data_IF_804187524234
#
_entry.id   IF_804187524234
#
_cell.length_a   1.000
_cell.length_b   1.000
_cell.length_c   1.000
_cell.angle_alpha   90.00
_cell.angle_beta   90.00
_cell.angle_gamma   90.00
#
_symmetry.space_group_name_H-M   'P 1'
#
loop_
_entity.id
_entity.type
_entity.pdbx_description
1 polymer ?
#
# COMPACT_ATOMS: atom_id res chain seq x y z
N UNK A 1 4.20 -21.87 -2.60
CA UNK A 1 3.65 -20.36 -3.28
C UNK A 1 4.51 -19.79 -3.19
N UNK A 2 5.02 -18.89 -4.31
CA UNK A 2 5.56 -17.51 -4.17
C UNK A 2 4.82 -16.54 -4.13
N UNK A 3 4.82 -15.47 -3.21
CA UNK A 3 4.26 -13.95 -3.39
C UNK A 3 5.33 -13.46 -3.35
N UNK A 4 5.54 -11.51 -4.13
CA UNK A 4 5.96 -10.44 -3.63
C UNK A 4 5.11 -9.77 -3.30
N UNK A 5 5.60 -8.72 -2.74
CA UNK A 5 4.59 -7.50 -2.65
C UNK A 5 5.54 -6.03 -2.79
N UNK A 6 5.22 -4.97 -3.91
CA UNK A 6 5.99 -3.94 -3.93
C UNK A 6 5.60 -3.12 -3.38
N UNK A 7 6.02 -1.86 -2.03
CA UNK A 7 5.33 -1.01 -1.74
C UNK A 7 5.40 0.00 -2.85
N UNK A 8 5.08 1.42 -2.40
CA UNK A 8 4.87 2.78 -2.89
C UNK A 8 5.58 2.79 -4.71
N UNK A 9 5.09 3.03 -5.45
CA UNK A 9 5.72 2.80 -6.60
C UNK A 9 6.29 3.96 -7.31
N UNK A 10 5.32 5.05 -6.94
CA UNK A 10 5.57 6.56 -7.64
C UNK A 10 6.65 6.42 -8.94
N UNK A 11 5.81 6.15 -9.62
CA UNK A 11 7.06 5.88 -11.26
C UNK A 11 8.22 5.22 -11.43
N UNK A 12 8.04 4.17 -10.18
CA UNK A 12 9.78 3.91 -10.22
C UNK A 12 10.13 2.18 -11.35
N UNK A 13 10.78 1.93 -11.48
CA UNK A 13 10.40 0.62 -12.66
C UNK A 13 10.91 -0.54 -12.13
N UNK A 14 11.78 -0.34 -11.19
CA UNK A 14 12.52 -1.42 -10.60
C UNK A 14 11.34 -2.91 -10.57
N UNK A 15 10.05 -2.85 -9.91
CA UNK A 15 9.26 -3.64 -10.33
C UNK A 15 9.59 -4.70 -11.04
N UNK A 16 9.80 -4.71 -12.36
CA UNK A 16 9.82 -5.02 -13.80
C UNK A 16 11.15 -6.47 -13.08
N UNK A 17 11.95 -5.37 -13.30
CA UNK A 17 13.00 -6.36 -13.28
C UNK A 17 13.29 -7.19 -11.79
N UNK A 18 12.62 -6.99 -10.67
CA UNK A 18 12.39 -7.65 -9.40
C UNK A 18 11.50 -9.00 -10.40
N UNK A 19 10.38 -8.58 -10.31
CA UNK A 19 9.44 -9.72 -11.04
C UNK A 19 10.08 -10.85 -11.89
N UNK A 20 10.91 -10.17 -13.10
CA UNK A 20 12.02 -10.84 -14.35
C UNK A 20 12.52 -11.98 -13.16
N UNK A 21 13.19 -11.60 -12.30
CA UNK A 21 14.60 -12.10 -11.05
C UNK A 21 13.44 -13.34 -10.30
N UNK A 22 12.80 -12.87 -9.56
CA UNK A 22 11.97 -13.76 -8.65
C UNK A 22 10.46 -15.04 -9.35
N UNK A 23 10.29 -14.41 -10.12
CA UNK A 23 9.20 -15.16 -10.61
C UNK A 23 8.46 -15.74 -9.82
N UNK A 24 7.28 -14.63 -9.39
CA UNK A 24 6.66 -15.35 -8.24
C UNK A 24 5.60 -15.60 -8.89
N UNK A 25 4.87 -16.46 -8.26
CA UNK A 25 2.99 -16.92 -8.87
C UNK A 25 2.40 -15.80 -8.52
N UNK A 26 2.64 -14.85 -7.44
CA UNK A 26 1.44 -14.17 -6.73
C UNK A 26 2.19 -12.99 -6.87
N UNK A 27 1.63 -11.48 -7.65
CA UNK A 27 2.51 -10.14 -7.42
C UNK A 27 1.60 -9.30 -6.92
N UNK A 28 1.41 -8.41 -5.63
CA UNK A 28 1.04 -7.42 -5.09
C UNK A 28 0.93 -5.99 -4.85
N UNK A 29 1.01 -4.91 -5.53
CA UNK A 29 1.62 -3.60 -5.58
C UNK A 29 0.28 -3.21 -4.58
N UNK A 30 1.21 -2.26 -3.92
CA UNK A 30 0.65 -1.84 -2.64
C UNK A 30 -0.09 -0.52 -2.98
N UNK A 31 -0.11 -0.06 -4.06
CA UNK A 31 -0.89 1.74 -4.38
C UNK A 31 0.03 2.39 -4.71
N UNK A 32 -0.26 3.48 -4.67
CA UNK A 32 0.72 4.42 -5.28
C UNK A 32 1.70 4.41 -6.37
N UNK A 33 1.00 4.68 -7.34
CA UNK A 33 1.31 4.30 -8.40
C UNK A 33 2.57 5.76 -9.38
N UNK A 34 1.59 6.48 -9.07
CA UNK A 34 2.02 7.95 -9.47
C UNK A 34 2.44 9.14 -8.44
N UNK A 35 2.88 10.17 -8.22
CA UNK A 35 3.30 11.36 -7.45
C UNK A 35 4.51 11.17 -6.83
N UNK A 36 5.28 11.57 -7.79
CA UNK A 36 6.43 11.11 -7.20
C UNK A 36 7.43 12.50 -6.81
N UNK A 37 8.28 12.46 -5.68
CA UNK A 37 9.20 13.51 -5.43
C UNK A 37 10.48 13.67 -6.07
N UNK A 38 10.86 12.45 -6.60
CA UNK A 38 12.35 12.12 -7.52
C UNK A 38 12.21 12.97 -8.95
N UNK A 39 13.22 14.28 -8.75
CA UNK A 39 13.23 15.02 -10.50
C UNK A 39 13.61 14.57 -11.25
N UNK A 40 14.26 13.08 -11.20
CA UNK A 40 14.61 12.33 -12.42
C UNK A 40 13.32 11.42 -13.19
N UNK A 41 12.27 11.41 -12.37
CA UNK A 41 10.68 10.62 -12.37
C UNK A 41 10.17 11.83 -13.42
N UNK A 42 9.85 11.05 -14.50
CA UNK A 42 8.86 12.53 -15.05
C UNK A 42 7.60 12.35 -15.30
N UNK A 43 6.49 13.31 -15.69
CA UNK A 43 5.20 12.37 -15.29
C UNK A 43 4.72 11.92 -16.32
N UNK A 44 5.65 11.69 -17.74
CA UNK A 44 5.52 11.02 -18.66
C UNK A 44 5.84 9.47 -18.26
N UNK A 45 6.95 9.19 -17.90
CA UNK A 45 7.50 8.10 -17.06
C UNK A 45 6.33 7.58 -15.94
N UNK A 46 5.70 8.04 -15.26
CA UNK A 46 4.98 7.64 -14.55
C UNK A 46 3.39 7.50 -14.96
N UNK A 47 3.01 7.93 -16.32
CA UNK A 47 2.27 7.47 -16.99
C UNK A 47 1.96 6.28 -17.86
N UNK A 48 3.16 6.24 -18.04
CA UNK A 48 3.40 4.88 -19.16
C UNK A 48 3.83 3.94 -17.73
N UNK A 49 4.72 3.83 -17.02
CA UNK A 49 4.52 3.03 -16.20
C UNK A 49 3.27 2.27 -15.16
N UNK A 50 2.49 3.46 -14.92
CA UNK A 50 1.00 2.78 -14.43
C UNK A 50 0.40 2.06 -15.75
N UNK A 51 0.85 2.55 -17.32
CA UNK A 51 0.06 2.06 -18.34
C UNK A 51 0.10 0.52 -18.05
N UNK A 52 1.72 0.39 -18.10
CA UNK A 52 2.17 -1.08 -17.93
C UNK A 52 1.81 -1.78 -17.31
N UNK A 53 1.82 -1.52 -16.01
CA UNK A 53 1.23 -1.97 -14.46
C UNK A 53 -0.34 -2.62 -14.61
N UNK A 54 -1.20 -1.71 -15.15
CA UNK A 54 -2.33 -1.90 -16.05
C UNK A 54 -2.80 -2.86 -16.82
N UNK A 55 -2.23 -2.77 -17.97
CA UNK A 55 -1.40 -4.07 -18.87
C UNK A 55 -1.16 -5.46 -18.29
N UNK A 56 -0.13 -5.55 -17.31
CA UNK A 56 -0.08 -6.56 -17.07
C UNK A 56 -0.86 -7.28 -16.12
N UNK A 57 -1.29 -6.46 -15.23
CA UNK A 57 -2.86 -6.47 -14.48
C UNK A 57 -4.12 -7.67 -15.41
N UNK A 58 -4.45 -6.76 -16.42
CA UNK A 58 -5.32 -7.36 -17.91
C UNK A 58 -4.48 -8.69 -18.31
N UNK A 59 -3.27 -8.94 -18.27
CA UNK A 59 -2.39 -9.82 -19.27
C UNK A 59 -2.57 -10.68 -17.76
N UNK A 60 -2.93 -10.82 -16.50
CA UNK A 60 -2.46 -11.73 -15.75
C UNK A 60 -3.09 -11.69 -14.60
N UNK A 61 -4.20 -11.72 -14.90
CA UNK A 61 -5.39 -11.64 -13.70
C UNK A 61 -5.47 -12.27 -12.55
N UNK A 62 -5.20 -13.24 -12.70
CA UNK A 62 -5.01 -13.79 -11.30
C UNK A 62 -3.97 -14.12 -10.71
N UNK A 63 -2.96 -13.59 -11.80
CA UNK A 63 -1.31 -13.52 -11.04
C UNK A 63 -1.43 -12.23 -10.27
N UNK A 64 -1.72 -10.88 -10.71
CA UNK A 64 -1.67 -9.70 -10.47
C UNK A 64 -2.65 -8.84 -9.51
N UNK A 65 -2.40 -8.48 -8.06
CA UNK A 65 -3.52 -7.53 -7.85
C UNK A 65 -2.68 -6.65 -7.09
N UNK A 66 -3.73 -5.50 -7.55
CA UNK A 66 -3.25 -4.13 -7.54
C UNK A 66 -4.06 -3.24 -6.42
N UNK A 67 -3.74 -2.79 -5.50
CA UNK A 67 -3.88 -1.89 -4.62
C UNK A 67 -3.94 -0.21 -4.70
N UNK A 68 -4.92 0.23 -4.04
CA UNK A 68 -5.29 1.81 -4.27
C UNK A 68 -4.43 2.43 -3.30
N UNK A 69 -3.96 3.62 -3.43
CA UNK A 69 -3.18 4.63 -2.38
C UNK A 69 -3.83 5.58 -2.43
N UNK A 70 -3.31 6.71 -1.10
CA UNK A 70 -3.84 7.97 -1.63
C UNK A 70 -3.58 9.18 -2.44
N UNK A 71 -2.58 8.51 -3.13
CA UNK A 71 -1.90 9.68 -4.27
C UNK A 71 -2.73 9.31 -5.54
N UNK A 72 -3.21 8.19 -5.53
CA UNK A 72 -3.87 7.45 -7.21
C UNK A 72 -5.11 7.94 -7.13
N UNK A 73 -5.60 8.50 -5.50
CA UNK A 73 -6.97 8.95 -5.47
C UNK A 73 -6.83 10.08 -5.57
N UNK A 74 -6.12 10.96 -5.11
CA UNK A 74 -5.78 12.33 -5.44
C UNK A 74 -5.83 12.52 -7.31
N UNK A 75 -4.48 12.45 -7.80
CA UNK A 75 -4.62 11.74 -9.31
C UNK A 75 -6.14 11.68 -10.33
N UNK A 76 -6.79 10.87 -9.14
CA UNK A 76 -8.13 10.50 -10.38
C UNK A 76 -9.36 11.83 -9.45
N UNK A 77 -8.71 12.82 -8.99
CA UNK A 77 -9.87 14.08 -8.85
C UNK A 77 -10.84 13.89 -7.74
N UNK A 78 -10.41 13.05 -6.96
CA UNK A 78 -11.04 13.07 -5.24
C UNK A 78 -10.85 14.05 -4.51
N UNK A 79 -11.40 14.81 -4.19
CA UNK A 79 -11.36 15.86 -3.37
C UNK A 79 -11.03 15.65 -2.29
N UNK A 80 -11.35 14.65 -1.62
CA UNK A 80 -10.90 14.34 -0.43
C UNK A 80 -9.76 13.41 -0.12
N UNK A 81 -8.87 13.36 -1.05
CA UNK A 81 -7.97 12.52 -1.64
C UNK A 81 -6.71 13.49 -1.28
N UNK A 82 -6.55 14.66 -1.18
CA UNK A 82 -5.59 15.69 -1.33
C UNK A 82 -4.77 15.57 -0.40
N UNK A 83 -3.11 15.53 -0.76
CA UNK A 83 -2.24 15.28 -0.37
C UNK A 83 -0.74 15.70 -0.90
N UNK A 84 0.21 15.71 -0.49
CA UNK A 84 1.70 16.41 -1.36
C UNK A 84 1.84 15.50 -2.97
N UNK A 85 2.62 16.44 -3.26
CA UNK A 85 2.99 16.09 -4.68
C UNK A 85 1.78 15.77 -6.20
N UNK A 86 0.95 16.53 -6.13
CA UNK A 86 -0.07 16.57 -7.20
C UNK A 86 0.47 16.81 -8.71
N UNK A 87 0.52 16.23 -9.94
CA UNK A 87 0.99 16.62 -11.05
C UNK A 87 -0.07 17.27 -11.76
N UNK A 88 -0.78 17.66 -12.15
CA UNK A 88 -1.65 17.81 -13.08
C UNK A 88 -1.48 17.45 -14.57
N UNK A 89 -0.39 17.46 -14.92
CA UNK A 89 -0.46 16.70 -16.20
C UNK A 89 -0.68 15.12 -16.43
N UNK A 90 -0.16 14.28 -15.06
CA UNK A 90 -0.52 12.72 -14.46
C UNK A 90 -2.24 12.91 -14.18
N UNK A 91 -2.54 13.68 -13.30
CA UNK A 91 -4.11 13.83 -13.07
C UNK A 91 -5.20 13.85 -14.60
N UNK A 92 -4.65 14.40 -15.44
CA UNK A 92 -5.15 15.25 -17.05
C UNK A 92 -4.97 13.67 -17.30
N UNK A 93 -4.27 12.93 -17.31
CA UNK A 93 -4.04 11.80 -18.00
C UNK A 93 -4.74 10.63 -17.32
N UNK A 94 -4.52 10.64 -16.08
CA UNK A 94 -5.48 9.76 -14.91
C UNK A 94 -6.99 9.69 -15.25
N UNK A 95 -7.28 11.09 -15.07
CA UNK A 95 -8.68 11.38 -15.71
C UNK A 95 -9.25 10.50 -17.26
N UNK A 96 -8.89 10.05 -18.22
CA UNK A 96 -8.96 9.34 -19.35
C UNK A 96 -9.25 7.68 -18.85
N UNK A 97 -8.58 7.40 -17.76
CA UNK A 97 -7.84 6.00 -17.63
C UNK A 97 -8.79 5.49 -16.14
N UNK A 98 -9.84 6.39 -15.72
CA UNK A 98 -10.25 6.58 -14.31
C UNK A 98 -11.13 5.13 -14.07
N UNK A 99 -12.08 4.85 -14.99
CA UNK A 99 -12.78 3.34 -15.25
C UNK A 99 -11.90 2.48 -15.07
N UNK A 100 -11.10 2.98 -15.98
CA UNK A 100 -10.33 1.39 -16.11
C UNK A 100 -9.27 0.63 -14.84
N UNK A 101 -8.55 2.08 -14.32
CA UNK A 101 -8.12 2.23 -12.82
C UNK A 101 -9.10 1.56 -11.79
N UNK A 102 -10.20 1.74 -11.68
CA UNK A 102 -11.35 1.79 -10.58
C UNK A 102 -11.90 0.22 -10.40
N UNK A 103 -11.75 -0.28 -11.86
CA UNK A 103 -12.22 -1.65 -11.88
C UNK A 103 -11.02 -2.75 -11.60
N UNK A 104 -10.28 -2.61 -12.11
CA UNK A 104 -8.51 -3.36 -12.06
C UNK A 104 -7.63 -3.54 -10.42
N UNK A 105 -8.50 -2.12 -9.70
CA UNK A 105 -7.56 -1.65 -8.30
C UNK A 105 -8.51 -2.21 -7.07
N UNK A 106 -8.04 -2.57 -5.79
CA UNK A 106 -8.99 -2.92 -5.33
C UNK A 106 -8.64 -2.20 -3.57
N UNK A 107 -9.49 -2.01 -2.62
CA UNK A 107 -8.77 -1.23 -1.44
C UNK A 107 -8.04 -2.29 -0.59
N UNK A 108 -7.86 -3.72 -0.36
CA UNK A 108 -7.44 -4.78 0.38
C UNK A 108 -7.52 -5.91 -0.82
N UNK A 109 -6.28 -6.60 -0.13
CA UNK A 109 -6.12 -8.50 -0.40
C UNK A 109 -6.09 -9.18 0.60
N UNK A 110 -6.42 -10.26 0.29
CA UNK A 110 -5.80 -11.58 1.83
C UNK A 110 -5.30 -12.33 1.24
N UNK A 111 -3.94 -13.17 1.64
CA UNK A 111 -3.24 -14.03 1.25
C UNK A 111 -2.29 -15.05 2.26
N UNK A 112 -3.12 -15.95 2.46
CA UNK A 112 -2.54 -16.80 3.31
C UNK A 112 -2.67 -16.08 4.81
N UNK A 113 -3.92 -15.62 5.08
CA UNK A 113 -4.30 -15.03 6.25
C UNK A 113 -3.64 -13.80 6.54
N UNK A 114 -2.69 -13.44 5.78
CA UNK A 114 -2.34 -11.83 5.73
C UNK A 114 -2.94 -10.98 5.20
N UNK A 115 -3.69 -9.84 5.94
CA UNK A 115 -4.02 -8.97 5.19
C UNK A 115 -3.09 -7.53 4.40
N UNK A 116 -3.24 -7.40 3.22
CA UNK A 116 -2.29 -6.19 2.02
C UNK A 116 -3.23 -5.48 2.12
N UNK A 117 -2.80 -3.80 2.49
CA UNK A 117 -3.65 -2.63 2.20
C UNK A 117 -2.82 -1.59 2.29
N UNK A 118 -3.12 -0.91 1.72
CA UNK A 118 -2.23 0.30 1.16
C UNK A 118 -1.29 0.94 2.31
N UNK A 119 -1.92 1.39 4.03
CA UNK A 119 -1.47 1.94 4.77
C UNK A 119 -1.65 1.23 5.58
N UNK A 120 -2.74 -0.06 6.00
CA UNK A 120 -3.26 -0.61 7.27
C UNK A 120 -4.79 -0.23 7.75
N UNK A 121 -5.15 -1.25 8.63
CA UNK A 121 -6.32 -1.31 8.88
C UNK A 121 -6.08 -0.93 10.77
N UNK A 122 -6.73 0.31 11.04
CA UNK A 122 -6.89 0.18 12.73
C UNK A 122 -8.38 -0.38 12.82
N UNK A 123 -8.56 -0.89 14.21
CA UNK A 123 -9.69 -1.32 14.58
C UNK A 123 -10.88 0.30 14.54
N UNK A 124 -10.28 1.22 15.36
CA UNK A 124 -10.93 2.26 15.48
C UNK A 124 -11.51 2.50 14.34
N UNK A 125 -10.78 3.07 13.16
CA UNK A 125 -11.22 3.05 11.93
C UNK A 125 -12.30 1.84 11.36
N UNK A 126 -11.91 0.93 11.30
CA UNK A 126 -12.71 -0.58 10.99
C UNK A 126 -14.36 -0.32 11.71
N UNK A 127 -14.41 0.27 12.94
CA UNK A 127 -15.90 0.46 13.48
C UNK A 127 -16.58 1.38 12.54
N UNK A 128 -15.83 2.49 12.06
CA UNK A 128 -16.56 3.46 11.64
C UNK A 128 -17.27 3.06 10.31
N UNK A 129 -17.24 1.87 9.68
CA UNK A 129 -17.24 0.90 8.56
C UNK A 129 -18.80 0.16 8.52
N UNK A 130 -18.95 0.02 10.21
CA UNK A 130 -20.34 -0.87 10.18
C UNK A 130 -20.75 -2.18 9.57
N UNK A 131 -19.28 -2.69 9.35
CA UNK A 131 -18.92 -4.21 8.40
C UNK A 131 -19.05 -5.51 9.09
N UNK A 132 -19.57 -5.28 10.71
CA UNK A 132 -19.35 -6.33 11.80
C UNK A 132 -18.11 -6.92 12.73
N UNK A 133 -17.67 -7.74 12.77
CA UNK A 133 -16.33 -8.51 13.07
C UNK A 133 -15.07 -8.31 12.55
N UNK A 134 -14.01 -7.88 12.86
CA UNK A 134 -13.01 -7.79 11.18
C UNK A 134 -12.45 -9.18 11.23
N UNK A 135 -13.68 -9.95 10.75
CA UNK A 135 -12.85 -11.84 10.30
C UNK A 135 -12.58 -11.06 9.26
N UNK A 136 -11.34 -12.50 8.35
CA UNK A 136 -11.21 -11.79 6.76
C UNK A 136 -12.34 -11.68 6.26
N UNK A 137 -13.16 -12.87 6.21
CA UNK A 137 -14.60 -12.39 4.93
C UNK A 137 -15.25 -10.95 5.00
N UNK A 138 -15.05 -10.20 6.10
CA UNK A 138 -15.71 -9.03 6.35
C UNK A 138 -14.62 -7.83 5.71
N UNK A 139 -13.59 -8.10 5.92
CA UNK A 139 -12.49 -7.07 5.56
C UNK A 139 -12.63 -7.14 4.09
N UNK A 140 -13.01 -8.19 3.55
CA UNK A 140 -12.78 -8.16 2.37
C UNK A 140 -14.31 -7.09 1.47
N UNK A 141 -15.25 -7.18 2.35
CA UNK A 141 -16.27 -6.27 2.19
C UNK A 141 -15.47 -4.62 1.65
N UNK A 142 -14.60 -4.49 2.27
CA UNK A 142 -13.84 -2.97 1.85
C UNK A 142 -13.85 -2.88 0.22
N UNK A 143 -13.72 -3.95 -0.25
CA UNK A 143 -13.63 -4.06 -1.70
C UNK A 143 -15.11 -3.35 -2.34
N UNK A 144 -16.30 -3.66 -1.56
CA UNK A 144 -16.90 -3.15 -2.29
C UNK A 144 -17.91 -1.55 -2.13
N UNK A 145 -16.98 -1.12 -0.72
CA UNK A 145 -16.99 0.52 -0.61
C UNK A 145 -16.58 0.49 -1.94
N UNK A 146 -17.39 1.87 -2.34
CA UNK A 146 -17.34 3.16 -3.10
C UNK A 146 -16.27 4.11 -2.92
N UNK A 147 -15.37 4.83 -3.97
CA UNK A 147 -14.42 5.68 -3.17
C UNK A 147 -14.99 6.74 -2.91
N UNK A 148 -15.01 7.31 -1.66
CA UNK A 148 -15.95 8.07 -0.67
C UNK A 148 -15.04 9.08 0.55
N UNK A 149 -15.68 10.13 1.16
CA UNK A 149 -15.06 10.47 2.11
C UNK A 149 -14.64 9.28 3.45
N UNK A 150 -15.22 8.00 3.35
CA UNK A 150 -14.65 6.76 4.08
C UNK A 150 -12.99 6.98 4.23
N UNK A 151 -12.39 6.80 3.25
CA UNK A 151 -11.09 6.80 2.58
C UNK A 151 -10.57 8.01 2.81
N UNK A 152 -11.17 9.11 3.24
CA UNK A 152 -10.71 10.62 3.71
C UNK A 152 -9.49 10.81 4.63
N UNK A 153 -8.33 11.97 4.59
CA UNK A 153 -7.60 12.07 5.69
C UNK A 153 -8.41 12.73 7.21
N UNK A 154 -8.06 11.92 8.09
CA UNK A 154 -8.69 12.94 9.31
C UNK A 154 -7.85 13.16 10.29
N UNK A 155 -8.12 14.39 10.70
CA UNK A 155 -7.18 15.43 11.39
C UNK A 155 -8.02 15.53 12.62
N UNK A 156 -8.16 15.05 13.70
CA UNK A 156 -8.92 15.39 15.24
C UNK A 156 -8.16 16.26 15.96
N UNK A 157 -7.21 15.97 15.94
CA UNK A 157 -5.64 16.89 16.84
C UNK A 157 -4.74 17.63 15.81
N UNK A 158 -4.23 18.93 16.76
CA UNK A 158 -3.71 19.34 16.57
C UNK A 158 -1.76 18.75 16.71
N UNK A 159 -2.03 17.80 17.31
CA UNK A 159 -0.89 17.07 18.10
C UNK A 159 -0.53 16.08 16.93
N UNK A 160 -1.21 15.60 16.41
CA UNK A 160 -1.49 14.24 15.39
C UNK A 160 0.17 14.97 14.12
N UNK A 161 0.97 14.86 14.28
CA UNK A 161 1.92 15.28 13.52
C UNK A 161 2.09 13.97 12.25
N UNK A 162 2.03 14.58 11.25
CA UNK A 162 2.02 13.90 10.13
C UNK A 162 0.79 13.16 9.36
N UNK A 163 -0.39 13.17 10.37
CA UNK A 163 -1.20 12.53 10.16
C UNK A 163 -1.48 10.82 10.63
N UNK A 164 -0.85 10.98 12.26
CA UNK A 164 -0.78 9.65 12.48
C UNK A 164 -1.90 9.49 13.40
N UNK A 165 -2.93 8.59 13.61
CA UNK A 165 -4.07 8.89 14.26
C UNK A 165 -4.90 7.52 13.87
N UNK A 166 -5.44 6.88 15.31
CA UNK A 166 -5.90 5.71 14.94
C UNK A 166 -7.50 5.51 14.07
N UNK A 167 -7.91 6.73 13.96
CA UNK A 167 -8.89 6.98 12.80
C UNK A 167 -8.67 7.24 11.67
N UNK A 168 -7.56 7.55 10.55
CA UNK A 168 -7.28 7.20 9.93
C UNK A 168 -7.71 5.95 9.00
N UNK A 169 -7.92 6.03 7.36
CA UNK A 169 -8.64 5.07 6.91
C UNK A 169 -6.89 4.81 6.42
N UNK A 170 -7.57 3.18 5.91
CA UNK A 170 -6.24 2.62 5.10
C UNK A 170 -5.50 2.34 4.36
N UNK A 171 -5.80 4.35 3.76
CA UNK A 171 -4.97 4.48 2.62
C UNK A 171 -4.28 6.06 3.42
N UNK A 172 -4.29 5.93 4.56
CA UNK A 172 -3.26 7.18 5.65
C UNK A 172 -2.95 6.77 6.49
N UNK A 173 -3.46 5.41 7.12
CA UNK A 173 -2.77 5.79 8.52
C UNK A 173 -1.48 4.99 8.94
N UNK A 174 -0.61 5.21 9.84
CA UNK A 174 0.79 5.11 9.77
C UNK A 174 1.26 3.57 10.83
N UNK A 175 1.87 3.06 10.62
CA UNK A 175 2.78 1.86 10.94
C UNK A 175 3.02 1.99 12.52
N UNK A 176 2.91 3.09 12.90
CA UNK A 176 3.37 3.46 14.68
C UNK A 176 1.47 3.14 15.11
N UNK A 177 1.04 3.82 14.29
CA UNK A 177 -0.59 3.69 15.06
C UNK A 177 -1.49 2.54 14.80
N UNK A 178 -0.79 1.71 13.81
CA UNK A 178 -1.28 0.24 13.50
C UNK A 178 -0.66 -0.72 14.20
N UNK A 179 0.79 -0.60 14.92
CA UNK A 179 1.18 -1.04 15.82
C UNK A 179 0.10 -1.06 17.46
N UNK A 180 -0.60 -0.15 17.58
CA UNK A 180 -1.41 -0.03 18.82
C UNK A 180 -2.55 -0.06 18.92
N UNK A 181 -3.36 -0.20 17.47
CA UNK A 181 -4.94 0.46 16.84
C UNK A 181 -4.92 -0.74 15.89
N UNK A 182 -4.45 -1.63 15.52
CA UNK A 182 -4.80 -2.41 14.46
C UNK A 182 -5.66 -3.28 15.22
N UNK A 183 -6.23 -3.67 14.28
CA UNK A 183 -7.15 -5.46 14.67
C UNK A 183 -5.96 -6.41 15.20
N UNK A 184 -6.51 -7.10 16.29
CA UNK A 184 -5.52 -7.70 16.91
C UNK A 184 -6.24 -9.18 16.58
N UNK A 185 -4.22 -9.65 16.42
CA UNK A 185 -4.28 -11.14 15.80
C UNK A 185 -4.32 -11.09 14.38
N UNK A 186 -4.48 -9.76 13.61
CA UNK A 186 -4.73 -10.20 12.16
C UNK A 186 -3.37 -9.79 11.77
N UNK A 187 -2.62 -10.46 11.04
CA UNK A 187 -1.43 -9.84 10.61
C UNK A 187 -1.50 -9.16 9.09
N UNK A 188 -0.38 -7.89 8.92
CA UNK A 188 -0.49 -7.07 8.03
C UNK A 188 0.49 -6.74 7.51
N UNK A 189 0.32 -6.62 5.95
CA UNK A 189 1.20 -5.80 4.99
C UNK A 189 0.76 -4.10 4.28
N UNK A 190 2.00 -3.15 4.46
CA UNK A 190 1.89 -2.30 4.59
C UNK A 190 3.07 -0.99 3.71
N UNK A 191 2.13 -0.32 2.70
CA UNK A 191 3.70 0.81 2.25
C UNK A 191 2.60 2.05 2.65
N UNK A 192 3.13 2.86 2.00
CA UNK A 192 2.41 4.35 2.23
C UNK A 192 3.24 5.11 3.03
N UNK A 193 4.54 4.18 4.32
CA UNK A 193 5.11 5.44 4.99
C UNK A 193 6.65 4.48 5.15
N UNK A 194 7.33 5.57 4.07
CA UNK A 194 8.68 5.29 3.98
C UNK A 194 9.41 5.30 5.18
N UNK A 195 10.50 3.83 5.50
CA UNK A 195 11.21 3.49 6.33
C UNK A 195 12.64 3.93 6.49
N UNK A 196 13.23 5.11 6.72
CA UNK A 196 14.84 5.57 6.24
C UNK A 196 15.80 4.67 7.61
N UNK A 197 15.31 4.28 8.31
CA UNK A 197 16.44 3.33 8.67
C UNK A 197 16.57 2.05 8.25
N UNK A 198 17.86 1.60 8.36
CA UNK A 198 18.56 0.27 7.98
C UNK A 198 18.44 -0.55 9.37
N UNK A 199 17.46 -0.36 10.65
CA UNK A 199 16.79 -0.84 11.61
C UNK A 199 15.61 -1.95 10.85
N UNK A 200 15.76 -2.90 10.52
CA UNK A 200 14.78 -3.78 9.95
C UNK A 200 13.44 -3.46 10.61
N UNK A 201 12.44 -3.56 9.34
CA UNK A 201 11.04 -3.59 9.67
C UNK A 201 10.47 -4.66 10.68
N UNK A 202 11.54 -6.03 10.37
CA UNK A 202 11.32 -6.97 11.12
C UNK A 202 11.81 -6.28 12.72
N UNK A 203 13.03 -5.38 12.93
CA UNK A 203 12.87 -5.65 14.43
C UNK A 203 11.87 -4.07 15.31
N UNK A 204 10.93 -3.74 14.41
CA UNK A 204 9.83 -3.36 14.76
C UNK A 204 9.00 -4.13 15.67
N UNK A 205 9.13 -5.32 15.12
CA UNK A 205 8.49 -6.71 15.79
C UNK A 205 9.20 -7.29 17.12
N UNK A 206 10.78 -7.00 16.89
CA UNK A 206 11.60 -7.81 17.63
C UNK A 206 12.17 -6.98 18.91
N UNK A 207 12.49 -5.34 18.77
CA UNK A 207 12.92 -5.39 19.64
C UNK A 207 11.10 -4.99 20.75
N UNK A 208 11.54 -5.41 21.66
CA UNK A 208 10.75 -5.20 23.17
C UNK A 208 10.52 -3.54 23.14
N UNK A 209 9.52 -3.30 22.12
CA UNK A 209 9.21 -1.75 22.82
C UNK A 209 7.83 -1.96 23.55
N UNK A 210 7.36 -1.65 24.63
CA UNK A 210 6.56 -1.40 25.54
C UNK A 210 5.44 -0.95 24.60
N UNK A 211 4.52 -2.22 24.06
CA UNK A 211 3.47 -1.77 23.12
C UNK A 211 2.85 -3.55 22.85
N UNK A 212 1.81 -3.75 23.43
CA UNK A 212 1.29 -4.94 22.91
C UNK A 212 1.02 -4.57 21.54
N UNK A 213 1.43 -5.57 20.31
CA UNK A 213 1.02 -5.28 19.08
C UNK A 213 -0.25 -5.26 18.60
N UNK A 214 -1.03 -4.82 18.32
CA UNK A 214 -2.50 -4.97 18.23
C UNK A 214 -2.72 -5.89 17.12
N UNK A 215 -1.60 -5.91 15.80
CA UNK A 215 -1.87 -7.08 14.78
C UNK A 215 -0.93 -8.04 15.54
N UNK A 216 -0.92 -9.30 14.99
CA UNK A 216 -0.51 -10.47 15.54
C UNK A 216 1.10 -10.13 14.43
N UNK A 217 1.32 -9.45 13.50
CA UNK A 217 2.56 -9.28 12.42
C UNK A 217 2.26 -8.31 11.82
N UNK A 218 3.10 -7.12 11.05
CA UNK A 218 3.23 -6.34 10.83
C UNK A 218 4.03 -6.07 10.21
N UNK A 219 4.70 -6.10 8.72
CA UNK A 219 5.29 -5.58 7.45
C UNK A 219 5.32 -4.40 6.85
N UNK A 220 5.67 -3.19 6.98
CA UNK A 220 5.58 -2.47 6.67
C UNK A 220 7.06 -2.35 5.66
N UNK A 221 6.89 -2.17 4.03
CA UNK A 221 7.37 -2.21 3.20
C UNK A 221 8.25 -1.37 1.87
N UNK A 222 7.44 0.17 2.51
CA UNK A 222 7.90 1.24 1.31
C UNK A 222 9.44 1.50 2.01
N UNK A 223 10.27 1.07 1.26
CA UNK A 223 11.91 1.89 1.54
C UNK A 223 12.49 1.91 -0.07
N UNK A 224 13.05 3.15 0.50
CA UNK A 224 14.58 3.06 -0.97
C UNK A 224 15.89 2.66 -0.64
N UNK A 225 16.54 1.37 -1.42
CA UNK A 225 16.14 1.29 -2.80
C UNK A 225 15.16 0.20 -2.79
N UNK A 226 14.17 0.56 -3.85
CA UNK A 226 13.17 -0.37 -3.87
C UNK A 226 13.30 -1.70 -3.13
N UNK A 227 13.00 -2.03 -1.69
CA UNK A 227 12.63 -3.08 -1.04
C UNK A 227 11.63 -3.74 -1.65
N UNK A 228 11.18 -4.94 -1.06
CA UNK A 228 10.27 -5.80 -1.59
C UNK A 228 9.73 -6.97 -0.62
N UNK A 229 8.41 -7.47 -0.39
CA UNK A 229 8.09 -8.36 0.59
C UNK A 229 8.45 -9.90 -0.12
N UNK A 230 8.97 -10.55 0.20
CA UNK A 230 8.37 -12.29 -0.27
C UNK A 230 7.97 -12.97 0.27
N UNK A 231 7.05 -13.75 0.47
CA UNK A 231 6.41 -14.67 1.41
C UNK A 231 6.52 -16.33 0.61
N UNK A 232 7.16 -17.16 1.21
CA UNK A 232 7.39 -18.46 -0.03
C UNK A 232 7.40 -19.82 1.21
N UNK A 233 6.70 -20.54 1.20
CA UNK A 233 6.86 -21.95 1.75
C UNK A 233 6.29 -21.61 3.32
N UNK A 234 5.74 -20.42 3.26
CA UNK A 234 5.54 -20.03 5.02
C UNK A 234 6.75 -19.03 5.47
N UNK A 235 7.41 -19.09 4.67
CA UNK A 235 8.55 -18.28 4.92
C UNK A 235 8.53 -16.48 4.87
N UNK A 236 8.49 -15.99 5.46
CA UNK A 236 8.41 -14.50 4.99
C UNK A 236 9.76 -13.49 5.21
N UNK A 237 10.13 -12.20 4.04
CA UNK A 237 11.27 -11.47 4.30
C UNK A 237 11.01 -10.32 3.74
N UNK A 238 12.13 -9.35 3.84
CA UNK A 238 11.89 -8.39 3.30
C UNK A 238 13.59 -8.18 2.31
N UNK A 239 12.96 -8.35 1.10
CA UNK A 239 14.28 -8.07 0.09
C UNK A 239 14.74 -6.82 -0.53
N UNK A 240 15.85 -6.78 -0.89
CA UNK A 240 15.89 -4.97 -1.64
C UNK A 240 16.95 -5.20 -3.16
N UNK A 241 16.38 -4.34 -3.71
CA UNK A 241 16.83 -4.76 -5.06
C UNK A 241 18.67 -4.33 -5.08
N UNK A 242 19.29 -5.50 -5.44
CA UNK A 242 20.61 -5.37 -5.36
C UNK A 242 21.07 -4.43 -6.62
N UNK A 243 20.52 -4.56 -7.71
CA UNK A 243 20.98 -4.08 -9.18
C UNK A 243 21.23 -2.74 -8.66
N UNK A 244 20.66 -1.96 -8.04
CA UNK A 244 21.30 -0.60 -7.39
C UNK A 244 22.22 -0.04 -6.60
N UNK A 245 23.33 -1.19 -6.88
CA UNK A 245 24.48 -1.24 -5.74
C UNK A 245 25.95 -0.77 -6.56
N UNK A 246 26.00 -0.61 -8.01
CA UNK A 246 27.06 0.29 -8.44
C UNK A 246 26.81 1.75 -9.41
#
# INVERSE_FOLDING_TARGET
>A
MKIIAFGDIHGRLDWFDIYQMEKPDLVIFMGDYVSTHDPDITSEQQCCNLEDILNFKEENPDKVILLRGNHDMQHLGYYWAQCSGFDGHVARWMSTIRDRFLRLTQWVHIQDGMVFSHAGISKVWWDTLNLGEPTLDNILKINDLPPSELFAFTSYRLSDYCGDSETQPLTWIRPYTVTKYGIKGLPQVVGHTRIDCDSDVVQWLGDKVYYEIAPSELWCIDKLPMAYFVMEDGNKELRFNKLLKE
#
